data_IF_717497355582
#
_entry.id   IF_717497355582
#
_cell.length_a   1.000
_cell.length_b   1.000
_cell.length_c   1.000
_cell.angle_alpha   90.00
_cell.angle_beta   90.00
_cell.angle_gamma   90.00
#
_symmetry.space_group_name_H-M   'P 1'
#
loop_
_entity.id
_entity.type
_entity.pdbx_description
1 polymer ?
#
# COMPACT_ATOMS: atom_id res chain seq x y z
N UNK A 1 -12.49 -56.06 50.99
CA UNK A 1 -11.85 -55.56 49.35
C UNK A 1 -12.70 -54.53 49.17
N UNK A 2 -12.43 -53.30 49.57
CA UNK A 2 -12.36 -52.06 49.00
C UNK A 2 -12.18 -50.87 47.97
N UNK A 3 -12.72 -51.70 46.81
CA UNK A 3 -11.94 -51.38 45.37
C UNK A 3 -11.94 -49.66 45.70
N UNK A 4 -10.83 -48.79 45.08
CA UNK A 4 -10.91 -47.25 45.59
C UNK A 4 -10.77 -47.11 43.86
N UNK A 5 -11.85 -46.16 43.15
CA UNK A 5 -11.93 -45.52 42.20
C UNK A 5 -11.15 -44.63 41.84
N UNK A 6 -10.33 -44.13 41.64
CA UNK A 6 -9.48 -42.84 41.21
C UNK A 6 -10.06 -42.47 39.82
N UNK A 7 -10.53 -41.36 40.19
CA UNK A 7 -11.17 -40.70 38.77
C UNK A 7 -9.94 -39.59 38.63
N UNK A 8 -9.25 -39.76 37.48
CA UNK A 8 -8.50 -39.01 37.22
C UNK A 8 -9.31 -37.96 36.48
N UNK A 9 -9.73 -36.98 36.67
CA UNK A 9 -10.31 -35.40 36.00
C UNK A 9 -9.21 -35.14 34.57
N UNK A 10 -9.52 -35.31 33.60
CA UNK A 10 -8.59 -34.70 32.64
C UNK A 10 -9.18 -33.30 32.55
N UNK A 11 -8.04 -32.41 32.80
CA UNK A 11 -8.31 -30.65 33.14
C UNK A 11 -8.30 -30.62 31.47
N UNK A 12 -9.20 -30.66 30.54
CA UNK A 12 -8.64 -29.76 29.04
C UNK A 12 -8.32 -28.13 29.31
N UNK A 13 -7.10 -27.87 29.57
CA UNK A 13 -6.66 -26.73 29.10
C UNK A 13 -7.17 -26.40 27.85
N UNK A 14 -8.27 -25.65 27.66
CA UNK A 14 -8.71 -24.70 26.73
C UNK A 14 -7.77 -23.86 26.55
N UNK A 15 -6.44 -23.76 25.68
CA UNK A 15 -5.62 -22.77 24.85
C UNK A 15 -6.26 -21.84 23.94
N UNK A 16 -7.12 -20.63 24.22
CA UNK A 16 -7.56 -19.85 23.64
C UNK A 16 -6.40 -19.33 22.73
N UNK A 17 -5.77 -19.89 21.67
CA UNK A 17 -4.74 -18.99 20.98
C UNK A 17 -6.02 -17.99 20.33
N UNK A 18 -5.83 -17.04 21.23
CA UNK A 18 -6.13 -15.60 20.72
C UNK A 18 -4.95 -15.14 19.53
N UNK A 19 -5.24 -15.23 18.44
CA UNK A 19 -3.92 -14.53 17.22
C UNK A 19 -3.70 -13.28 18.07
N UNK A 20 -2.79 -13.18 18.57
CA UNK A 20 -2.15 -12.30 19.37
C UNK A 20 -1.48 -11.22 18.52
N UNK A 21 -1.83 -9.82 18.16
CA UNK A 21 -1.28 -8.50 17.55
C UNK A 21 0.05 -8.80 17.62
N UNK A 22 1.06 -9.06 17.18
CA UNK A 22 2.30 -8.94 16.85
C UNK A 22 2.84 -7.38 17.27
N UNK A 23 3.33 -7.40 18.30
CA UNK A 23 3.29 -5.73 19.20
C UNK A 23 4.29 -5.62 18.91
N UNK A 24 6.06 -5.95 18.30
CA UNK A 24 6.83 -5.69 17.54
C UNK A 24 6.33 -5.16 15.80
N UNK A 25 5.71 -5.79 15.26
CA UNK A 25 4.80 -5.12 13.76
C UNK A 25 4.47 -3.68 14.40
N UNK A 26 3.35 -4.47 15.16
CA UNK A 26 2.43 -3.00 15.23
C UNK A 26 3.15 -1.60 16.19
N UNK A 27 4.41 -2.33 16.63
CA UNK A 27 5.16 -0.73 16.91
C UNK A 27 5.67 -0.03 15.88
N UNK A 28 6.26 -0.85 15.49
CA UNK A 28 7.01 -0.33 14.11
C UNK A 28 6.22 0.04 12.80
N UNK A 29 4.69 -0.19 12.69
CA UNK A 29 3.56 0.48 11.71
C UNK A 29 2.93 1.42 12.56
N UNK A 30 3.01 1.73 13.85
CA UNK A 30 2.77 3.12 14.61
C UNK A 30 4.12 3.78 14.00
N UNK A 31 4.90 3.93 14.69
CA UNK A 31 5.58 4.51 14.13
C UNK A 31 5.80 5.18 12.65
N UNK A 32 5.73 4.56 11.63
CA UNK A 32 6.29 4.79 10.57
C UNK A 32 4.49 5.44 9.89
N UNK A 33 3.07 5.00 10.93
CA UNK A 33 2.02 6.12 10.27
C UNK A 33 2.28 7.26 10.82
N UNK A 34 2.63 7.43 12.21
CA UNK A 34 2.87 8.46 12.80
C UNK A 34 4.19 9.83 12.39
N UNK A 35 5.04 8.96 11.74
CA UNK A 35 5.82 9.86 10.43
C UNK A 35 5.26 9.95 9.43
N UNK A 36 4.56 9.31 8.67
CA UNK A 36 3.98 9.83 7.74
C UNK A 36 2.88 10.54 7.46
N UNK A 37 1.88 10.76 8.64
CA UNK A 37 0.82 11.84 8.86
C UNK A 37 1.55 13.27 9.72
N UNK A 38 2.93 13.20 9.87
CA UNK A 38 3.64 14.36 9.94
C UNK A 38 4.07 15.12 8.49
N UNK A 39 4.21 14.55 7.73
CA UNK A 39 4.59 15.01 6.68
C UNK A 39 3.44 16.26 5.70
N UNK A 40 3.37 17.47 5.52
CA UNK A 40 2.51 18.14 5.03
C UNK A 40 2.53 17.98 3.05
N UNK A 41 3.68 17.25 2.49
CA UNK A 41 3.24 16.78 1.58
C UNK A 41 4.60 15.67 1.25
N UNK A 42 4.17 14.65 0.20
CA UNK A 42 5.06 13.66 0.10
C UNK A 42 5.20 14.29 -1.63
N UNK A 43 6.49 13.67 -2.24
CA UNK A 43 7.15 13.66 -3.94
C UNK A 43 7.99 12.26 -3.92
N UNK A 44 7.43 11.29 -4.23
CA UNK A 44 7.94 10.30 -4.71
C UNK A 44 8.37 9.68 -6.06
N UNK A 45 9.05 9.36 -6.41
CA UNK A 45 10.09 8.57 -7.37
C UNK A 45 9.64 7.11 -7.15
N UNK A 46 9.23 6.34 -7.56
CA UNK A 46 9.23 4.19 -7.47
C UNK A 46 9.23 3.77 -9.03
N UNK A 47 9.17 2.61 -8.23
CA UNK A 47 9.36 1.53 -9.91
C UNK A 47 8.06 0.74 -9.50
N UNK A 48 7.13 0.48 -10.49
CA UNK A 48 6.17 -1.11 -10.23
C UNK A 48 6.55 -2.31 -10.75
N UNK A 49 7.39 -3.00 -10.33
CA UNK A 49 7.95 -4.59 -10.98
C UNK A 49 6.33 -5.43 -10.92
N UNK A 50 5.80 -6.15 -11.92
CA UNK A 50 5.11 -7.25 -12.27
C UNK A 50 5.90 -8.28 -12.72
N UNK A 51 5.53 -8.97 -11.92
CA UNK A 51 5.90 -10.62 -11.92
C UNK A 51 5.08 -11.34 -11.74
N UNK A 52 5.48 -12.42 -13.37
CA UNK A 52 4.11 -13.32 -13.47
C UNK A 52 4.74 -14.72 -13.13
N UNK A 53 4.30 -15.02 -11.92
CA UNK A 53 4.81 -16.41 -12.00
C UNK A 53 4.60 -17.85 -12.39
N UNK A 54 3.06 -17.83 -13.13
CA UNK A 54 3.46 -18.94 -14.42
C UNK A 54 4.00 -19.02 -15.28
N UNK A 55 4.23 -17.40 -16.43
CA UNK A 55 4.77 -17.26 -17.31
C UNK A 55 6.29 -17.19 -17.11
N UNK A 56 6.45 -16.55 -16.22
CA UNK A 56 7.87 -16.07 -15.59
C UNK A 56 7.87 -14.83 -16.29
N UNK A 57 6.85 -13.91 -16.64
CA UNK A 57 7.20 -12.51 -17.47
C UNK A 57 7.52 -11.93 -16.27
N UNK A 58 8.36 -10.91 -16.05
CA UNK A 58 8.91 -9.47 -16.10
C UNK A 58 8.74 -8.49 -16.22
N UNK A 59 8.08 -7.30 -15.79
CA UNK A 59 7.97 -5.65 -16.50
C UNK A 59 7.82 -4.79 -15.45
N UNK A 60 8.64 -3.78 -15.67
CA UNK A 60 9.06 -2.80 -14.71
C UNK A 60 8.71 -1.20 -15.39
N UNK A 61 8.38 -0.36 -14.45
CA UNK A 61 7.08 0.81 -15.21
C UNK A 61 7.82 1.90 -13.94
N UNK A 62 8.28 2.97 -14.51
CA UNK A 62 8.42 3.48 -13.62
C UNK A 62 7.42 4.93 -12.87
N UNK A 63 7.24 5.40 -12.15
CA UNK A 63 6.40 6.44 -11.80
C UNK A 63 6.36 7.62 -10.70
N UNK A 64 5.85 8.63 -10.59
CA UNK A 64 5.54 9.72 -9.55
C UNK A 64 5.07 9.78 -9.44
N UNK A 65 4.86 9.70 -7.70
CA UNK A 65 3.22 10.49 -6.69
C UNK A 65 3.68 11.91 -5.88
N UNK A 66 2.79 12.23 -6.24
CA UNK A 66 2.49 13.57 -5.65
C UNK A 66 1.49 14.02 -4.47
N UNK A 67 1.65 14.19 -2.89
CA UNK A 67 0.24 13.89 -2.01
C UNK A 67 0.57 15.50 -1.03
N UNK A 68 -0.36 15.74 -1.17
CA UNK A 68 -0.56 16.68 0.36
C UNK A 68 -2.28 16.31 0.74
N UNK A 69 -2.42 15.52 1.77
CA UNK A 69 -3.14 15.37 3.12
C UNK A 69 -3.92 14.30 2.00
N UNK A 70 -5.19 14.55 1.44
CA UNK A 70 -5.63 13.48 0.50
C UNK A 70 -5.96 13.77 -0.90
N UNK A 71 -5.36 14.71 -1.04
CA UNK A 71 -4.72 14.79 -2.86
C UNK A 71 -3.89 14.09 -3.30
N UNK A 72 -3.49 14.12 -4.41
CA UNK A 72 -2.95 13.70 -4.78
C UNK A 72 -2.47 13.13 -6.90
N UNK A 73 -1.62 13.07 -7.39
CA UNK A 73 -0.93 13.17 -8.60
C UNK A 73 -0.13 12.47 -8.75
N UNK A 74 -0.57 10.88 -9.42
CA UNK A 74 0.19 9.70 -9.79
C UNK A 74 0.11 9.76 -10.94
N UNK A 75 1.50 9.30 -11.88
CA UNK A 75 1.91 9.24 -12.71
C UNK A 75 2.79 7.90 -13.47
N UNK A 76 1.93 6.89 -14.17
CA UNK A 76 2.54 5.89 -14.56
C UNK A 76 2.47 5.74 -15.63
N UNK A 77 3.83 5.58 -16.85
CA UNK A 77 3.91 5.35 -18.10
C UNK A 77 3.23 6.58 -18.73
N UNK A 78 2.03 6.02 -19.85
CA UNK A 78 1.31 6.69 -20.07
C UNK A 78 -0.06 7.65 -19.73
N UNK A 79 -0.17 7.43 -17.99
CA UNK A 79 -1.09 7.46 -17.55
C UNK A 79 -1.05 8.56 -16.28
N UNK A 80 -2.41 9.78 -16.32
CA UNK A 80 -1.50 10.45 -15.41
C UNK A 80 -3.06 10.50 -14.12
N UNK A 81 -3.00 10.41 -12.84
CA UNK A 81 -4.41 10.66 -12.19
C UNK A 81 -4.22 11.53 -11.58
N UNK A 82 -5.41 12.19 -11.19
CA UNK A 82 -5.26 13.63 -10.44
C UNK A 82 -6.35 13.41 -9.68
N UNK A 83 -6.23 14.10 -8.01
CA UNK A 83 -7.25 13.83 -7.31
C UNK A 83 -7.26 15.21 -6.25
N UNK A 84 -8.28 15.44 -6.11
CA UNK A 84 -8.40 16.90 -4.84
C UNK A 84 -9.04 16.54 -3.83
N UNK A 85 -9.40 14.95 -3.70
CA UNK A 85 -9.96 14.27 -2.78
C UNK A 85 -11.72 13.97 -2.76
N UNK A 86 -12.34 14.25 -3.93
CA UNK A 86 -13.32 14.27 -3.86
C UNK A 86 -13.26 14.07 -5.21
N UNK A 87 -12.78 14.27 -6.10
CA UNK A 87 -12.99 14.25 -7.87
C UNK A 87 -11.63 13.08 -8.37
N UNK A 88 -11.52 12.17 -9.16
CA UNK A 88 -10.23 11.99 -9.48
C UNK A 88 -10.62 12.00 -11.34
N UNK A 89 -9.23 12.35 -11.58
CA UNK A 89 -9.38 12.82 -13.28
C UNK A 89 -8.09 11.85 -13.57
N UNK A 90 -8.54 10.69 -14.59
CA UNK A 90 -7.48 9.85 -15.10
C UNK A 90 -7.29 10.13 -16.83
N UNK A 91 -6.16 10.29 -16.64
CA UNK A 91 -5.63 10.89 -18.09
C UNK A 91 -5.45 10.05 -18.85
N UNK A 92 -5.49 9.63 -19.93
CA UNK A 92 -5.10 8.40 -20.74
C UNK A 92 -4.60 8.65 -22.38
N UNK A 93 -3.18 9.03 -22.46
CA UNK A 93 -2.23 9.73 -23.10
C UNK A 93 -2.43 8.69 -24.22
N UNK A 94 -2.39 7.55 -24.66
CA UNK A 94 -2.69 7.11 -25.88
C UNK A 94 -3.98 6.79 -26.49
N UNK A 95 -4.72 7.08 -25.48
CA UNK A 95 -6.23 7.34 -26.12
C UNK A 95 -6.56 8.75 -26.06
N UNK A 96 -6.07 9.71 -25.93
CA UNK A 96 -6.42 10.92 -25.93
C UNK A 96 -7.74 11.21 -24.57
N UNK A 97 -7.83 10.82 -24.05
CA UNK A 97 -8.42 10.70 -23.17
C UNK A 97 -8.68 10.83 -21.91
N UNK A 98 -9.63 11.53 -20.85
CA UNK A 98 -9.84 12.07 -19.59
C UNK A 98 -11.37 11.30 -19.00
N UNK A 99 -11.15 10.75 -17.87
CA UNK A 99 -12.03 9.87 -17.42
C UNK A 99 -12.32 10.38 -16.44
N UNK A 100 -13.57 11.44 -15.71
CA UNK A 100 -13.94 11.71 -14.23
C UNK A 100 -14.56 10.90 -13.48
N UNK A 101 -14.29 10.79 -12.55
CA UNK A 101 -14.75 10.03 -11.11
C UNK A 101 -14.79 10.37 -9.83
N UNK A 102 -15.54 9.90 -9.08
CA UNK A 102 -15.64 10.02 -7.78
C UNK A 102 -14.40 9.33 -7.20
N UNK A 103 -14.03 9.63 -6.05
CA UNK A 103 -12.78 9.28 -5.66
C UNK A 103 -13.02 7.97 -4.91
N UNK A 104 -14.04 7.91 -4.32
CA UNK A 104 -14.78 6.06 -3.55
C UNK A 104 -15.19 5.67 -4.62
N UNK A 105 -16.18 5.79 -5.76
CA UNK A 105 -15.71 4.64 -7.06
C UNK A 105 -15.00 4.35 -7.19
N UNK A 106 -14.13 4.37 -7.97
CA UNK A 106 -12.46 4.06 -7.98
C UNK A 106 -11.97 3.35 -7.10
N UNK A 107 -11.64 3.83 -5.72
CA UNK A 107 -10.83 2.84 -5.25
C UNK A 107 -11.55 1.47 -4.74
N UNK A 108 -13.19 1.28 -5.08
CA UNK A 108 -13.82 0.12 -4.59
C UNK A 108 -13.89 -0.57 -6.16
N UNK A 109 -13.10 -0.14 -7.17
CA UNK A 109 -12.54 -0.56 -8.36
C UNK A 109 -10.97 -1.34 -7.99
N UNK A 110 -10.16 -0.11 -7.57
CA UNK A 110 -8.60 -0.83 -7.83
C UNK A 110 -8.36 -1.48 -6.41
N UNK A 111 -8.92 -1.09 -5.63
CA UNK A 111 -9.07 -1.68 -4.37
C UNK A 111 -7.07 -1.14 -2.98
N UNK A 112 -6.82 -0.24 -4.05
CA UNK A 112 -5.63 0.86 -3.18
C UNK A 112 -5.63 2.31 -3.92
N UNK A 113 -5.58 2.89 -3.15
CA UNK A 113 -5.78 4.48 -2.89
C UNK A 113 -4.38 4.86 -2.45
N UNK A 114 -3.81 6.03 -3.67
CA UNK A 114 -2.08 6.55 -3.87
C UNK A 114 -2.28 7.53 -2.68
N UNK A 115 -3.56 8.17 -2.48
CA UNK A 115 -3.33 8.70 -0.76
C UNK A 115 -2.87 8.17 0.11
N UNK A 116 -3.41 7.23 0.76
CA UNK A 116 -3.14 6.04 1.65
C UNK A 116 -2.07 4.66 1.48
N UNK A 117 -1.14 4.61 0.39
CA UNK A 117 -0.05 3.90 -0.05
C UNK A 117 0.81 3.48 0.93
N UNK A 118 1.33 4.89 2.07
CA UNK A 118 2.23 4.69 2.76
C UNK A 118 1.39 4.17 4.17
N UNK A 119 0.12 4.27 4.09
CA UNK A 119 -0.65 4.25 5.62
C UNK A 119 -1.55 3.06 5.42
N UNK A 120 -1.51 1.76 4.43
CA UNK A 120 -2.71 1.34 3.67
C UNK A 120 -2.62 -0.02 5.01
N UNK A 121 -1.53 0.02 5.76
CA UNK A 121 -1.22 -1.16 6.93
C UNK A 121 -2.53 -0.66 8.21
N UNK A 122 -2.74 0.51 8.20
CA UNK A 122 -3.33 1.01 8.91
C UNK A 122 -4.82 0.22 9.81
N UNK A 123 -5.46 -0.49 8.34
CA UNK A 123 -6.68 -1.40 8.92
C UNK A 123 -6.74 -2.46 7.52
N UNK A 124 -7.40 -3.54 8.56
CA UNK A 124 -8.41 -4.39 7.60
C UNK A 124 -6.71 -5.63 6.97
N UNK A 125 -5.74 -5.38 8.23
CA UNK A 125 -4.77 -6.27 7.96
C UNK A 125 -4.43 -6.96 9.29
N UNK A 126 -3.91 -7.66 9.83
CA UNK A 126 -3.30 -8.73 10.39
C UNK A 126 -1.62 -8.27 10.39
N UNK A 127 -0.83 -8.28 11.15
CA UNK A 127 0.44 -7.89 11.36
C UNK A 127 1.46 -9.03 11.76
N UNK A 128 2.56 -9.42 10.96
CA UNK A 128 3.48 -9.90 11.58
C UNK A 128 4.88 -9.25 11.06
N UNK A 129 5.86 -9.39 12.45
CA UNK A 129 7.08 -8.86 12.26
C UNK A 129 8.29 -10.07 11.85
N UNK A 130 8.78 -10.07 10.61
CA UNK A 130 9.43 -11.24 10.35
C UNK A 130 11.21 -11.02 10.77
N UNK A 131 11.18 -9.85 10.77
CA UNK A 131 13.05 -10.01 10.91
C UNK A 131 13.74 -8.74 10.04
N UNK A 132 14.71 -8.00 11.15
CA UNK A 132 15.70 -7.22 10.60
C UNK A 132 16.56 -7.33 9.85
N UNK A 133 17.23 -6.80 8.90
CA UNK A 133 18.19 -6.93 8.12
C UNK A 133 19.17 -5.77 8.38
N UNK A 134 20.45 -5.99 8.58
CA UNK A 134 21.65 -4.82 8.16
C UNK A 134 22.17 -4.99 6.99
N UNK A 135 21.86 -3.96 6.45
CA UNK A 135 22.87 -4.03 4.75
C UNK A 135 24.29 -3.83 5.03
N UNK A 136 25.08 -3.67 3.94
CA UNK A 136 26.33 -3.64 3.59
C UNK A 136 26.64 -2.37 4.20
N UNK A 137 26.10 -1.25 3.74
CA UNK A 137 26.30 0.21 4.03
C UNK A 137 25.55 0.69 5.65
N UNK A 138 24.94 -0.24 6.32
CA UNK A 138 25.33 0.26 7.98
C UNK A 138 23.17 -0.25 7.92
N UNK A 139 22.40 0.70 6.92
CA UNK A 139 21.34 0.77 6.88
C UNK A 139 20.50 -0.49 7.07
N UNK A 140 19.57 -0.61 8.29
CA UNK A 140 18.84 -1.58 8.85
C UNK A 140 17.55 -1.48 8.38
N UNK A 141 16.80 -2.00 7.86
CA UNK A 141 15.33 -2.97 7.42
C UNK A 141 14.62 -3.97 8.13
N UNK A 142 13.51 -3.31 8.09
CA UNK A 142 12.55 -4.56 8.94
C UNK A 142 11.38 -5.04 7.76
N UNK A 143 11.39 -5.79 7.88
CA UNK A 143 10.40 -6.76 7.15
C UNK A 143 9.13 -7.00 7.63
N UNK A 144 7.71 -6.66 7.65
CA UNK A 144 6.81 -7.05 7.91
C UNK A 144 5.83 -7.85 7.41
N UNK A 145 4.79 -8.41 7.42
CA UNK A 145 4.09 -9.50 6.81
C UNK A 145 2.67 -8.63 6.98
N UNK A 146 1.74 -8.14 6.03
CA UNK A 146 -0.05 -8.15 6.22
C UNK A 146 -0.52 -8.58 5.45
N UNK A 147 -1.45 -9.45 6.20
CA UNK A 147 -2.61 -10.92 5.68
C UNK A 147 -3.74 -9.55 6.01
N UNK A 148 -4.36 -9.80 5.01
CA UNK A 148 -6.21 -9.10 4.41
C UNK A 148 -6.96 -9.68 5.57
N UNK A 149 -7.60 -9.28 6.51
CA UNK A 149 -8.76 -9.87 7.57
C UNK A 149 -9.79 -9.99 6.35
N UNK A 150 -10.28 -9.53 5.89
CA UNK A 150 -10.88 -10.07 4.98
C UNK A 150 -10.53 -10.67 3.43
N UNK A 151 -10.09 -11.89 3.20
CA UNK A 151 -9.39 -12.73 1.80
C UNK A 151 -10.31 -12.07 1.00
N UNK A 152 -11.31 -12.17 0.90
CA UNK A 152 -12.34 -12.70 -0.01
C UNK A 152 -12.83 -11.37 -0.92
N UNK A 153 -12.51 -10.22 -0.12
CA UNK A 153 -12.35 -8.50 -0.67
C UNK A 153 -11.22 -8.29 -1.32
N UNK A 154 -10.46 -9.07 -1.16
CA UNK A 154 -8.72 -9.01 -1.72
C UNK A 154 -8.44 -9.53 -3.15
N UNK A 155 -7.73 -9.05 -4.13
CA UNK A 155 -7.00 -9.95 -5.03
C UNK A 155 -5.78 -10.29 -4.68
N UNK A 156 -5.26 -9.98 -3.70
CA UNK A 156 -4.02 -10.44 -3.01
C UNK A 156 -4.01 -11.50 -1.36
N UNK A 157 -3.07 -12.51 -1.13
CA UNK A 157 -3.08 -12.98 0.04
C UNK A 157 -1.97 -12.32 1.03
N UNK A 158 -1.65 -11.26 0.56
CA UNK A 158 0.03 -11.44 1.63
C UNK A 158 0.64 -9.94 0.92
N UNK A 159 0.56 -8.90 1.44
CA UNK A 159 1.89 -7.65 1.47
C UNK A 159 2.91 -7.66 2.42
N UNK A 160 3.81 -7.69 1.84
CA UNK A 160 5.33 -7.29 2.30
C UNK A 160 5.76 -6.32 2.24
N UNK A 161 6.09 -5.32 3.49
CA UNK A 161 6.38 -3.93 4.11
C UNK A 161 7.99 -4.63 4.09
N UNK A 162 8.73 -3.78 3.15
CA UNK A 162 10.40 -3.01 3.74
C UNK A 162 10.55 -1.64 4.55
N UNK A 163 10.75 -1.59 5.50
CA UNK A 163 11.07 -0.04 5.92
C UNK A 163 12.28 0.14 6.52
N UNK A 164 12.94 1.07 6.58
CA UNK A 164 13.99 1.74 6.85
C UNK A 164 13.54 2.22 8.38
N UNK A 165 14.62 1.53 8.75
CA UNK A 165 14.52 1.82 10.53
C UNK A 165 14.46 2.66 10.92
N UNK A 166 15.84 3.22 10.75
CA UNK A 166 16.34 4.86 11.04
C UNK A 166 15.53 5.59 10.39
N UNK A 167 14.84 5.94 9.02
CA UNK A 167 13.89 6.87 8.40
C UNK A 167 12.43 6.62 9.16
N UNK A 168 12.26 5.42 9.15
CA UNK A 168 10.75 5.28 10.01
C UNK A 168 9.71 5.12 8.72
N UNK A 169 10.26 4.63 7.40
CA UNK A 169 10.01 4.87 5.89
C UNK A 169 9.63 4.00 5.78
N UNK A 170 8.69 3.25 5.05
CA UNK A 170 8.34 2.29 3.70
C UNK A 170 9.29 2.81 2.51
N UNK A 171 10.37 1.97 1.76
CA UNK A 171 10.99 1.59 1.01
C UNK A 171 10.56 0.44 -0.10
N UNK A 172 10.04 -0.40 0.12
CA UNK A 172 9.21 -1.50 -0.54
C UNK A 172 8.16 -1.81 -0.10
N UNK A 173 7.15 -2.57 -1.12
CA UNK A 173 5.62 -2.83 -0.70
C UNK A 173 5.75 -3.77 -1.90
N UNK A 174 5.65 -5.68 -1.43
CA UNK A 174 5.08 -6.63 -2.66
C UNK A 174 3.95 -7.25 -2.22
N UNK A 175 3.24 -7.12 -3.02
CA UNK A 175 2.23 -7.68 -2.91
C UNK A 175 1.75 -9.02 -3.67
N UNK A 176 1.61 -10.22 -3.10
CA UNK A 176 1.37 -11.34 -3.66
C UNK A 176 0.13 -11.38 -4.05
N UNK A 177 -0.14 -11.88 -5.35
CA UNK A 177 -1.13 -11.35 -6.01
C UNK A 177 -1.94 -13.47 -5.82
N UNK A 178 -3.07 -13.33 -5.78
CA UNK A 178 -3.58 -14.86 -5.48
C UNK A 178 -4.00 -15.48 -7.26
N UNK A 179 -3.65 -15.04 -8.21
CA UNK A 179 -3.69 -15.35 -9.67
C UNK A 179 -2.26 -15.60 -10.34
N UNK A 180 -1.40 -15.95 -9.07
CA UNK A 180 0.18 -16.06 -9.71
C UNK A 180 0.91 -14.70 -9.89
N UNK A 181 0.42 -13.59 -9.86
CA UNK A 181 0.88 -12.32 -10.31
C UNK A 181 1.05 -10.87 -8.99
N UNK A 182 2.51 -10.89 -8.67
CA UNK A 182 3.38 -10.44 -7.54
C UNK A 182 3.45 -9.12 -8.32
N UNK A 183 3.12 -7.82 -7.41
CA UNK A 183 3.42 -6.58 -8.01
C UNK A 183 4.70 -5.79 -6.67
N UNK A 184 5.40 -5.51 -7.20
CA UNK A 184 6.91 -4.72 -6.52
C UNK A 184 6.80 -3.02 -6.34
N UNK A 185 6.28 -2.50 -5.38
CA UNK A 185 6.20 -1.06 -5.40
C UNK A 185 7.75 -0.98 -5.19
N UNK A 186 8.54 -0.71 -5.45
CA UNK A 186 10.12 -0.28 -4.90
C UNK A 186 10.43 1.76 -4.71
N UNK A 187 10.55 2.31 -4.01
CA UNK A 187 10.32 3.64 -3.69
C UNK A 187 11.77 3.89 -3.98
N UNK A 188 12.25 4.98 -5.30
CA UNK A 188 13.89 5.45 -5.63
C UNK A 188 13.76 6.36 -5.11
N UNK A 189 12.98 7.75 -5.22
CA UNK A 189 13.42 9.09 -4.23
C UNK A 189 11.99 9.47 -3.11
N UNK A 190 12.23 9.82 -2.35
CA UNK A 190 11.39 10.63 -1.03
C UNK A 190 11.73 11.74 -0.71
N UNK A 191 10.94 12.53 -0.94
CA UNK A 191 11.06 14.30 -0.77
C UNK A 191 9.66 14.56 0.04
N UNK A 192 9.86 14.69 1.33
CA UNK A 192 8.81 15.20 2.13
C UNK A 192 8.67 16.80 2.09
N UNK A 193 7.54 17.37 2.56
CA UNK A 193 7.35 18.80 3.05
C UNK A 193 8.19 19.75 1.94
N UNK A 194 8.30 19.15 0.89
CA UNK A 194 8.15 20.37 -0.07
C UNK A 194 7.12 21.12 -0.69
N UNK A 195 7.32 22.25 -0.67
CA UNK A 195 6.28 23.53 -1.33
C UNK A 195 5.34 22.86 -2.44
N UNK A 196 4.32 22.75 -2.33
CA UNK A 196 3.22 21.63 -3.34
C UNK A 196 2.34 22.83 -3.66
N UNK A 197 2.08 23.61 -5.25
CA UNK A 197 0.83 24.37 -5.05
C UNK A 197 -0.38 23.50 -5.07
N UNK A 198 -1.83 23.99 -4.79
CA UNK A 198 -3.04 23.70 -4.98
C UNK A 198 -3.43 23.12 -6.81
N UNK A 199 -2.90 23.29 -7.26
CA UNK A 199 -2.78 23.51 -8.84
C UNK A 199 -2.73 22.10 -9.01
N UNK A 200 -1.89 21.51 -8.39
CA UNK A 200 -1.03 20.28 -9.09
C UNK A 200 -2.49 19.05 -9.00
N UNK A 201 -3.08 19.28 -7.82
CA UNK A 201 -4.23 18.12 -7.73
C UNK A 201 -5.45 19.11 -8.35
N UNK A 202 -5.70 19.74 -9.29
CA UNK A 202 -7.05 20.24 -10.29
C UNK A 202 -6.26 19.83 -11.67
N UNK A 203 -7.33 19.07 -12.17
CA UNK A 203 -7.45 18.66 -13.59
C UNK A 203 -7.82 20.22 -14.51
N UNK A 204 -7.21 20.51 -15.44
CA UNK A 204 -6.82 22.02 -15.91
C UNK A 204 -6.83 21.20 -17.88
N UNK A 205 -8.20 21.64 -18.64
CA UNK A 205 -8.11 20.95 -20.10
C UNK A 205 -7.32 21.79 -20.86
N UNK A 206 -7.12 22.85 -20.55
CA UNK A 206 -5.35 23.77 -21.41
C UNK A 206 -4.36 22.82 -21.35
N UNK A 207 -3.81 22.29 -20.58
CA UNK A 207 -2.98 21.56 -20.55
C UNK A 207 -3.33 20.42 -21.60
N UNK A 208 -4.05 19.77 -21.98
CA UNK A 208 -5.15 18.29 -22.42
C UNK A 208 -5.66 18.83 -23.83
N UNK A 209 -5.04 19.50 -24.98
CA UNK A 209 -6.27 20.06 -25.79
C UNK A 209 -6.11 19.08 -26.82
N UNK A 210 -7.40 18.79 -27.41
CA UNK A 210 -8.01 17.54 -28.32
C UNK A 210 -8.32 16.27 -27.57
N UNK A 211 -8.40 16.13 -25.90
CA UNK A 211 -8.68 15.24 -25.29
C UNK A 211 -10.31 15.00 -25.20
N UNK A 212 -10.56 13.84 -25.49
CA UNK A 212 -12.29 13.80 -25.02
C UNK A 212 -11.95 13.28 -23.41
N UNK A 213 -13.35 14.36 -23.11
CA UNK A 213 -13.90 14.49 -21.61
C UNK A 213 -14.56 13.62 -21.34
N UNK A 214 -14.63 12.22 -20.62
CA UNK A 214 -15.70 11.22 -20.26
C UNK A 214 -16.22 11.33 -18.63
N UNK A 215 -17.11 11.95 -18.65
CA UNK A 215 -18.06 12.32 -17.19
C UNK A 215 -18.23 10.65 -16.89
N UNK A 216 -17.95 9.77 -15.61
CA UNK A 216 -18.84 8.60 -15.48
C UNK A 216 -18.70 9.06 -13.70
N UNK A 217 -19.08 10.07 -13.61
CA UNK A 217 -19.84 10.15 -11.55
C UNK A 217 -21.17 9.84 -11.89
#
# INVERSE_FOLDING_TARGET
>A
MKKLLVFIGLVLLNFQIKAQVDAKAKKVLDEVSSKTKSYTSINAEFSITVENLKNKSTSTQLGKLTLKGNKYKLEVNNQVIISDSKTSWTILKDASEVQINNVEAKEKETGINPSNIFTMHEKGFKSEFVKEEKQKNGAVYQIIKLYPEDVKKKNFHTAVLTINKEKQQIVSIKILGKDGTDMIYQVKSFNANSAVPETVFVFNDKNYPGYEVIDLR
#
